data_IF_289357733148
#
_entry.id   IF_289357733148
#
_cell.length_a   1.000
_cell.length_b   1.000
_cell.length_c   1.000
_cell.angle_alpha   90.00
_cell.angle_beta   90.00
_cell.angle_gamma   90.00
#
_symmetry.space_group_name_H-M   'P 1'
#
loop_
_entity.id
_entity.type
_entity.pdbx_description
1 polymer ?
#
# COMPACT_ATOMS: atom_id res chain seq x y z
N UNK A 1 24.66 0.34 -4.18
CA UNK A 1 23.83 0.94 -3.27
C UNK A 1 22.22 0.70 -4.15
N UNK A 2 21.49 0.60 -2.70
CA UNK A 2 19.59 0.54 -3.98
C UNK A 2 19.39 1.80 -4.29
N UNK A 3 18.68 1.64 -5.62
CA UNK A 3 18.05 2.80 -5.48
C UNK A 3 16.97 3.13 -5.15
N UNK A 4 16.07 2.64 -4.67
CA UNK A 4 15.21 2.84 -3.74
C UNK A 4 15.08 3.63 -2.30
N UNK A 5 13.99 4.28 -2.10
CA UNK A 5 13.59 4.16 -0.45
C UNK A 5 12.89 3.67 -0.33
N UNK A 6 12.72 2.95 0.71
CA UNK A 6 11.77 1.78 1.27
C UNK A 6 11.12 2.43 2.39
N UNK A 7 9.79 2.06 2.25
CA UNK A 7 8.66 2.62 4.06
C UNK A 7 7.80 1.28 4.50
N UNK A 8 7.58 1.40 5.33
CA UNK A 8 6.85 0.27 5.93
C UNK A 8 6.14 1.03 7.12
N UNK A 9 4.34 0.35 7.39
CA UNK A 9 3.34 0.52 8.15
C UNK A 9 3.99 -0.40 9.79
N UNK A 10 3.09 0.25 10.89
CA UNK A 10 3.55 -0.02 12.35
C UNK A 10 2.61 -1.51 12.27
N UNK A 11 1.57 -1.36 11.56
CA UNK A 11 0.61 -2.98 11.47
C UNK A 11 1.83 -4.21 10.81
N UNK A 12 2.65 -3.76 10.08
CA UNK A 12 3.88 -4.91 9.55
C UNK A 12 4.20 -5.80 10.96
N UNK A 13 4.46 -4.92 12.43
CA UNK A 13 5.01 -5.32 13.18
C UNK A 13 3.72 -5.53 14.24
N UNK A 14 2.92 -6.85 14.10
CA UNK A 14 1.75 -7.00 15.13
C UNK A 14 1.75 -8.46 15.91
N UNK A 15 0.99 -8.24 17.02
CA UNK A 15 0.92 -9.13 17.54
C UNK A 15 0.86 -10.73 17.29
N UNK A 16 0.34 -10.98 16.29
CA UNK A 16 -0.02 -12.35 15.57
C UNK A 16 -1.20 -12.68 15.94
N UNK A 17 -2.38 -11.71 16.21
CA UNK A 17 -4.07 -11.98 16.60
C UNK A 17 -4.40 -12.03 14.81
N UNK A 18 -5.60 -13.40 14.51
CA UNK A 18 -5.85 -13.12 13.45
C UNK A 18 -7.53 -13.36 13.84
N UNK A 19 -8.40 -13.83 12.66
CA UNK A 19 -9.97 -13.91 12.64
C UNK A 19 -9.85 -15.26 13.85
N UNK A 20 -9.23 -16.03 13.75
CA UNK A 20 -9.33 -17.56 14.53
C UNK A 20 -8.37 -17.40 15.70
N UNK A 21 -7.89 -16.34 15.88
CA UNK A 21 -6.87 -16.67 17.20
C UNK A 21 -6.47 -15.57 18.17
N UNK A 22 -6.08 -15.73 19.68
CA UNK A 22 -5.84 -14.30 20.17
C UNK A 22 -4.27 -13.48 19.81
N UNK A 23 -3.59 -13.04 20.35
CA UNK A 23 -2.24 -12.89 20.20
C UNK A 23 -1.22 -13.55 20.33
N UNK A 24 -0.34 -13.54 19.91
CA UNK A 24 0.97 -14.91 19.91
C UNK A 24 1.95 -14.02 20.56
N UNK A 25 2.28 -13.03 20.71
CA UNK A 25 2.73 -12.19 20.73
C UNK A 25 3.08 -10.98 21.65
N UNK A 26 3.93 -9.95 22.32
CA UNK A 26 3.72 -8.85 22.96
C UNK A 26 4.03 -7.63 21.74
N UNK A 27 2.92 -6.64 22.33
CA UNK A 27 2.72 -5.64 21.94
C UNK A 27 3.93 -4.65 22.20
N UNK A 28 5.01 -4.59 20.42
CA UNK A 28 5.78 -3.72 20.27
C UNK A 28 5.34 -2.17 20.79
N UNK A 29 5.99 -1.26 21.00
CA UNK A 29 6.18 -0.15 21.23
C UNK A 29 6.14 0.68 20.37
N UNK A 30 5.36 1.46 19.83
CA UNK A 30 5.34 2.77 18.51
C UNK A 30 7.07 3.19 18.46
N UNK A 31 7.51 3.80 19.32
CA UNK A 31 8.73 4.24 19.21
C UNK A 31 9.96 3.03 18.83
N UNK A 32 10.06 2.10 19.59
CA UNK A 32 10.84 1.00 18.92
C UNK A 32 10.37 0.46 18.13
N UNK A 33 9.36 0.37 17.29
CA UNK A 33 8.84 -0.10 16.02
C UNK A 33 9.29 0.94 14.91
N UNK A 34 9.66 2.12 15.18
CA UNK A 34 10.43 3.07 14.46
C UNK A 34 11.78 3.40 14.22
N UNK A 35 12.42 3.19 16.07
CA UNK A 35 13.61 3.17 15.92
C UNK A 35 14.02 1.33 15.21
N UNK A 36 13.78 0.66 14.93
CA UNK A 36 13.89 -0.79 14.41
C UNK A 36 13.94 -0.75 12.72
N UNK A 37 13.03 0.13 12.70
CA UNK A 37 12.18 0.64 11.23
C UNK A 37 13.75 1.62 10.64
N UNK A 38 13.95 2.02 11.43
CA UNK A 38 15.83 3.05 10.80
C UNK A 38 16.70 1.61 10.50
N UNK A 39 16.74 1.35 11.81
CA UNK A 39 18.03 -0.10 12.07
C UNK A 39 18.11 -1.02 10.60
N UNK A 40 16.95 -1.06 10.60
CA UNK A 40 16.52 -2.22 8.87
C UNK A 40 17.01 -0.94 8.05
N UNK A 41 16.81 -0.08 7.81
CA UNK A 41 17.03 0.94 6.49
C UNK A 41 16.12 1.03 5.71
N UNK A 42 14.95 1.34 6.36
CA UNK A 42 13.43 2.07 5.58
C UNK A 42 13.81 3.65 5.71
N UNK A 43 13.22 4.52 5.33
CA UNK A 43 13.85 5.52 4.83
C UNK A 43 12.27 6.19 5.53
N UNK A 44 11.15 6.30 5.26
CA UNK A 44 9.93 6.42 5.78
C UNK A 44 8.58 5.15 6.77
N UNK A 45 7.60 6.09 7.05
CA UNK A 45 6.58 4.91 8.14
C UNK A 45 5.35 5.83 7.43
N UNK A 46 4.40 4.82 7.02
CA UNK A 46 3.10 4.42 6.61
C UNK A 46 2.24 4.38 7.92
N UNK A 47 1.14 5.51 7.68
CA UNK A 47 0.41 5.12 8.73
C UNK A 47 -1.05 5.19 8.65
N UNK A 48 -1.90 4.09 9.51
CA UNK A 48 -2.96 4.69 9.48
C UNK A 48 -3.01 6.21 10.59
N UNK A 49 -4.64 6.55 10.67
CA UNK A 49 -4.87 7.68 11.59
C UNK A 49 -4.93 7.21 13.06
N UNK A 50 -4.94 6.09 13.23
CA UNK A 50 -5.28 5.43 14.75
C UNK A 50 -3.85 5.26 15.08
N UNK A 51 -2.93 4.46 14.16
CA UNK A 51 -1.53 4.29 14.14
C UNK A 51 -1.17 6.10 15.20
N UNK A 52 -1.20 6.95 14.76
CA UNK A 52 -0.88 8.23 15.35
C UNK A 52 -1.42 8.52 16.02
N UNK A 53 -2.64 8.44 16.22
CA UNK A 53 -3.80 9.11 17.84
C UNK A 53 -4.79 7.69 17.47
N UNK A 54 -4.44 6.96 18.80
CA UNK A 54 -5.36 6.12 18.94
C UNK A 54 -6.47 6.22 19.43
N UNK A 55 -6.78 7.19 19.90
CA UNK A 55 -8.28 7.58 20.49
C UNK A 55 -8.83 8.70 19.77
N UNK A 56 -8.87 8.73 18.74
CA UNK A 56 -8.95 9.80 17.73
C UNK A 56 -10.31 10.10 17.20
N UNK A 57 -11.20 9.22 17.82
CA UNK A 57 -12.51 9.78 17.85
C UNK A 57 -13.35 10.28 19.16
N UNK A 58 -12.42 9.86 20.41
CA UNK A 58 -12.83 10.97 21.62
C UNK A 58 -11.73 12.65 21.82
N UNK A 59 -10.96 12.80 20.77
CA UNK A 59 -10.42 13.57 20.50
C UNK A 59 -11.19 15.21 20.03
N UNK A 60 -10.83 16.17 20.83
CA UNK A 60 -10.50 17.99 19.59
C UNK A 60 -9.72 17.62 18.60
N UNK A 61 -9.97 18.84 17.88
CA UNK A 61 -8.85 18.98 16.32
C UNK A 61 -7.89 19.30 16.81
N UNK A 62 -7.36 20.25 18.25
CA UNK A 62 -6.54 20.96 18.60
C UNK A 62 -5.74 19.73 19.25
N UNK A 63 -6.32 18.51 19.70
CA UNK A 63 -5.70 17.31 20.80
C UNK A 63 -5.29 16.56 19.83
N UNK A 64 -6.06 15.98 18.61
CA UNK A 64 -5.48 15.66 17.27
C UNK A 64 -4.02 15.76 16.49
N UNK A 65 -4.08 17.25 16.75
CA UNK A 65 -3.14 17.91 15.99
C UNK A 65 -1.36 18.03 17.08
N UNK A 66 -2.07 17.77 18.40
CA UNK A 66 -1.33 17.77 19.13
C UNK A 66 -0.44 16.53 19.73
N UNK A 67 -1.21 15.05 19.46
CA UNK A 67 -0.69 14.06 19.34
C UNK A 67 -0.03 13.43 18.19
N UNK A 68 -0.50 14.07 16.81
CA UNK A 68 0.53 14.02 15.77
C UNK A 68 1.91 14.85 15.64
N UNK A 69 2.15 15.94 16.47
CA UNK A 69 3.68 16.37 16.63
C UNK A 69 4.26 15.27 17.31
N UNK A 70 3.88 15.01 18.52
CA UNK A 70 4.53 14.39 19.57
C UNK A 70 5.01 12.52 18.54
N UNK A 71 4.47 12.11 17.12
CA UNK A 71 4.91 11.16 16.78
C UNK A 71 5.75 11.48 15.49
N UNK A 72 5.52 13.25 15.35
CA UNK A 72 6.52 13.64 14.38
C UNK A 72 7.80 13.77 15.18
N UNK A 73 8.28 14.48 16.26
CA UNK A 73 9.33 13.80 17.08
C UNK A 73 10.05 13.11 17.24
N UNK A 74 9.10 11.74 17.29
CA UNK A 74 9.93 10.13 17.38
C UNK A 74 10.17 10.20 16.07
N UNK A 75 9.64 10.51 15.22
CA UNK A 75 10.10 9.77 13.82
C UNK A 75 11.67 11.05 13.19
N UNK A 76 11.61 12.56 13.88
CA UNK A 76 12.57 13.27 13.67
C UNK A 76 13.83 13.05 14.16
N UNK A 77 13.44 12.12 15.52
CA UNK A 77 14.94 11.18 16.34
C UNK A 77 15.51 10.69 15.80
N UNK A 78 15.13 9.25 14.44
CA UNK A 78 15.06 8.09 14.17
C UNK A 78 15.37 8.91 12.66
N UNK A 79 15.17 9.47 12.35
CA UNK A 79 15.55 10.32 10.51
C UNK A 79 14.41 9.70 9.60
N UNK A 80 13.69 9.35 10.40
CA UNK A 80 12.31 8.55 9.06
C UNK A 80 11.44 9.68 9.05
N UNK A 81 10.88 9.78 7.89
CA UNK A 81 9.85 10.45 6.99
C UNK A 81 8.64 9.93 7.08
N UNK A 82 7.50 11.04 7.16
CA UNK A 82 6.24 10.13 6.40
C UNK A 82 5.82 10.04 5.24
N UNK A 83 5.56 8.80 4.99
CA UNK A 83 5.00 8.56 3.33
C UNK A 83 3.08 9.41 2.88
N UNK A 84 2.50 8.45 3.96
CA UNK A 84 1.60 8.84 3.88
C UNK A 84 0.74 8.88 5.15
N UNK A 85 -0.85 9.15 5.35
CA UNK A 85 -1.86 8.79 6.42
C UNK A 85 -2.87 8.07 5.98
N UNK A 86 -3.71 7.42 5.76
CA UNK A 86 -4.82 6.39 5.93
C UNK A 86 -5.63 6.54 6.60
N UNK A 87 -6.95 6.76 6.63
CA UNK A 87 -8.21 6.72 7.27
C UNK A 87 -8.49 5.17 7.86
N UNK A 88 -8.31 4.89 8.90
CA UNK A 88 -8.44 3.41 9.31
C UNK A 88 -10.45 3.53 9.33
N UNK A 89 -11.09 3.29 7.94
CA UNK A 89 -12.52 3.14 8.37
C UNK A 89 -13.07 1.82 8.48
N UNK A 90 -12.42 0.59 8.00
CA UNK A 90 -12.94 -0.60 8.11
C UNK A 90 -12.68 -1.19 9.25
N UNK A 91 -12.63 -0.57 10.21
CA UNK A 91 -12.54 -1.05 11.81
C UNK A 91 -13.59 -0.60 12.36
N UNK A 92 -13.86 0.40 12.82
CA UNK A 92 -15.07 1.44 13.15
C UNK A 92 -16.44 0.21 12.87
N UNK A 93 -17.51 -0.16 13.81
CA UNK A 93 -18.63 -0.48 13.40
C UNK A 93 -19.27 0.05 13.10
N UNK A 94 -19.44 1.81 12.51
CA UNK A 94 -20.23 2.46 11.69
C UNK A 94 -19.71 2.18 10.36
N UNK A 95 -18.88 1.68 10.37
CA UNK A 95 -18.28 1.66 8.87
C UNK A 95 -18.41 0.05 8.32
N UNK A 96 -19.19 -0.32 8.98
CA UNK A 96 -19.54 -1.88 8.68
C UNK A 96 -19.90 -2.67 7.42
N UNK A 97 -20.23 -1.94 6.78
CA UNK A 97 -21.10 -1.51 5.17
C UNK A 97 -20.20 -0.07 4.40
N UNK A 98 -19.29 -0.03 4.43
CA UNK A 98 -18.30 0.92 4.01
C UNK A 98 -18.60 2.14 4.52
N UNK A 99 -17.67 3.03 4.40
CA UNK A 99 -17.90 4.09 4.79
C UNK A 99 -18.07 5.60 3.70
N UNK A 100 -16.71 5.72 2.31
CA UNK A 100 -17.44 6.68 1.67
C UNK A 100 -18.45 6.34 0.61
N UNK A 101 -18.53 5.03 0.98
CA UNK A 101 -20.30 4.86 -0.26
C UNK A 101 -21.41 3.70 0.76
N UNK A 102 -21.46 4.13 1.96
CA UNK A 102 -22.10 3.90 2.82
C UNK A 102 -23.58 3.97 2.35
N UNK A 103 -24.75 3.61 2.87
CA UNK A 103 -26.02 4.07 2.56
C UNK A 103 -26.59 4.67 3.67
N UNK A 104 -26.34 5.05 4.71
CA UNK A 104 -26.46 5.67 6.13
C UNK A 104 -25.19 7.22 5.75
N UNK A 105 -26.40 8.45 5.49
CA UNK A 105 -25.96 9.41 5.47
C UNK A 105 -25.06 9.82 6.81
N UNK A 106 -25.30 9.69 8.13
CA UNK A 106 -24.59 9.36 9.04
C UNK A 106 -22.97 8.65 9.18
N UNK A 107 -23.18 7.73 9.03
CA UNK A 107 -21.67 7.09 8.73
C UNK A 107 -21.01 7.40 7.41
N UNK A 108 -21.13 7.55 6.49
CA UNK A 108 -20.75 8.69 5.81
C UNK A 108 -19.88 9.60 6.18
N UNK A 109 -20.74 10.52 6.77
CA UNK A 109 -20.20 11.56 7.52
C UNK A 109 -19.16 11.50 8.35
N UNK A 110 -19.46 10.49 8.96
CA UNK A 110 -18.42 9.86 9.57
C UNK A 110 -16.98 9.93 9.53
N UNK A 111 -17.07 9.14 8.13
CA UNK A 111 -16.41 8.41 7.33
C UNK A 111 -15.37 9.62 6.66
N UNK A 112 -15.96 10.69 6.62
CA UNK A 112 -15.30 12.34 5.78
C UNK A 112 -15.17 12.59 6.56
N UNK A 113 -15.26 12.55 8.36
CA UNK A 113 -14.44 13.44 9.36
C UNK A 113 -13.42 12.73 9.59
N UNK A 114 -13.29 11.59 9.73
CA UNK A 114 -12.27 10.48 9.86
C UNK A 114 -10.92 11.34 8.87
N UNK A 115 -11.39 11.19 7.03
CA UNK A 115 -10.78 11.69 6.35
C UNK A 115 -9.86 13.05 6.37
N UNK A 116 -10.86 13.46 7.04
CA UNK A 116 -10.65 15.14 7.43
C UNK A 116 -9.21 15.72 8.28
N UNK A 117 -9.18 14.53 9.39
CA UNK A 117 -8.70 14.09 10.61
C UNK A 117 -7.53 13.48 10.27
N UNK A 118 -7.45 12.54 9.16
CA UNK A 118 -6.29 12.07 8.63
C UNK A 118 -5.05 12.67 7.63
N UNK A 119 -6.06 14.04 6.94
CA UNK A 119 -5.31 15.17 6.10
C UNK A 119 -4.68 15.79 6.72
N UNK A 120 -5.26 15.98 8.07
CA UNK A 120 -4.39 17.46 9.23
C UNK A 120 -3.56 16.52 10.01
N UNK A 121 -3.70 15.03 9.87
CA UNK A 121 -2.38 14.22 11.01
C UNK A 121 -1.25 14.69 9.59
N UNK A 122 -1.56 14.35 8.96
CA UNK A 122 -0.50 14.13 7.23
C UNK A 122 0.23 15.06 7.42
N UNK A 123 -0.92 16.83 7.48
CA UNK A 123 0.31 18.13 7.44
C UNK A 123 0.59 17.98 8.97
N UNK A 124 0.38 17.61 10.24
CA UNK A 124 1.57 17.91 11.28
C UNK A 124 2.45 16.90 10.44
N UNK A 125 2.28 15.71 10.60
CA UNK A 125 3.37 14.96 9.89
C UNK A 125 4.89 15.28 8.40
N UNK A 126 4.16 16.37 7.92
CA UNK A 126 5.07 16.69 6.65
C UNK A 126 4.48 16.33 5.53
N UNK A 127 3.69 15.71 5.38
CA UNK A 127 2.95 14.94 4.50
C UNK A 127 2.23 15.64 3.73
N UNK A 128 1.96 14.98 2.34
CA UNK A 128 0.97 15.55 1.74
C UNK A 128 0.08 14.52 0.82
N UNK A 129 0.56 13.48 1.13
CA UNK A 129 -0.38 11.98 0.48
C UNK A 129 -1.22 11.56 1.75
N UNK A 130 -2.47 10.97 1.62
CA UNK A 130 -3.56 10.24 2.01
C UNK A 130 -4.05 9.33 1.35
N UNK A 131 -4.03 7.74 1.95
CA UNK A 131 -4.18 6.45 1.10
C UNK A 131 -6.05 6.19 1.29
N UNK A 132 -6.54 5.94 0.61
CA UNK A 132 -7.47 5.16 0.92
C UNK A 132 -7.78 3.69 0.40
N UNK A 133 -7.76 2.74 1.07
CA UNK A 133 -7.84 1.22 1.14
C UNK A 133 -9.38 1.16 1.32
N UNK A 134 -9.88 0.51 0.12
CA UNK A 134 -11.08 0.06 0.60
C UNK A 134 -11.91 -0.98 0.70
N UNK A 135 -11.54 -1.11 1.42
CA UNK A 135 -11.63 -2.52 2.25
C UNK A 135 -13.48 -2.97 2.25
N UNK A 136 -14.08 -2.27 2.65
CA UNK A 136 -15.35 -2.37 3.05
C UNK A 136 -16.33 -1.48 1.49
N UNK A 137 -15.42 -1.21 0.70
CA UNK A 137 -15.98 -0.08 0.04
C UNK A 137 -17.08 -1.45 -1.26
N UNK A 138 -18.09 -1.67 -1.14
CA UNK A 138 -18.51 -2.80 -1.68
C UNK A 138 -19.58 -3.19 -0.81
N UNK A 139 -20.20 -4.86 -1.58
CA UNK A 139 -21.56 -5.63 -1.19
C UNK A 139 -20.97 -7.06 -0.66
N UNK A 140 -21.61 -7.46 0.70
CA UNK A 140 -21.72 -8.90 0.90
C UNK A 140 -23.15 -9.21 -0.24
N UNK A 141 -24.30 -8.54 0.17
CA UNK A 141 -25.46 -8.62 -0.59
C UNK A 141 -25.43 -7.64 -2.38
N UNK A 142 -25.54 -8.09 -3.17
CA UNK A 142 -25.57 -7.38 -4.85
C UNK A 142 -26.40 -6.42 -4.96
N UNK A 143 -27.54 -6.92 -4.53
CA UNK A 143 -28.93 -6.04 -4.16
C UNK A 143 -28.81 -4.83 -3.13
N UNK A 144 -27.82 -4.44 -2.35
CA UNK A 144 -28.14 -3.68 -1.25
C UNK A 144 -27.23 -2.41 -1.56
N UNK A 145 -26.71 -2.29 -2.62
CA UNK A 145 -25.88 -0.85 -3.08
C UNK A 145 -25.97 -1.22 -4.33
N UNK A 146 -26.51 0.11 -5.25
CA UNK A 146 -26.15 0.33 -7.10
C UNK A 146 -24.72 0.78 -7.11
N UNK A 147 -24.00 0.19 -7.78
CA UNK A 147 -22.78 0.30 -8.49
C UNK A 147 -22.83 1.94 -8.72
N UNK A 148 -23.52 2.20 -9.64
CA UNK A 148 -23.74 3.83 -10.56
C UNK A 148 -23.46 4.86 -9.33
N UNK A 149 -24.18 4.42 -8.07
CA UNK A 149 -24.45 4.82 -7.08
C UNK A 149 -23.18 5.37 -6.21
N UNK A 150 -22.75 4.05 -6.07
CA UNK A 150 -21.49 4.20 -4.98
C UNK A 150 -20.56 4.36 -5.78
N UNK A 151 -19.89 4.47 -7.10
CA UNK A 151 -19.61 4.99 -7.23
C UNK A 151 -19.12 6.31 -7.51
N UNK A 152 -20.35 7.11 -8.11
CA UNK A 152 -20.77 8.69 -7.77
C UNK A 152 -20.54 9.16 -6.42
N UNK A 153 -20.76 8.36 -5.00
CA UNK A 153 -20.59 8.51 -3.75
C UNK A 153 -19.01 8.38 -3.34
N UNK A 154 -18.22 7.82 -3.76
CA UNK A 154 -16.63 7.72 -3.87
C UNK A 154 -16.14 8.73 -4.31
N UNK A 155 -16.84 9.28 -5.66
CA UNK A 155 -15.54 10.32 -6.68
C UNK A 155 -16.52 11.57 -5.81
N UNK A 156 -17.65 11.58 -4.84
CA UNK A 156 -17.88 13.35 -4.01
C UNK A 156 -17.02 12.90 -3.11
N UNK A 157 -16.97 11.96 -2.24
CA UNK A 157 -16.17 11.75 -1.15
C UNK A 157 -14.62 12.22 -1.32
N UNK A 158 -14.19 11.89 -2.87
CA UNK A 158 -12.25 12.44 -2.84
C UNK A 158 -12.98 13.82 -3.15
N UNK A 159 -13.90 14.15 -3.89
CA UNK A 159 -13.70 15.69 -4.25
C UNK A 159 -13.74 16.32 -3.25
N UNK A 160 -14.88 16.29 -1.99
CA UNK A 160 -14.57 16.68 -1.02
C UNK A 160 -13.09 16.58 0.13
N UNK A 161 -12.39 15.69 -0.22
CA UNK A 161 -10.84 15.57 0.23
C UNK A 161 -10.24 16.96 -0.30
N UNK A 162 -10.31 16.62 -1.38
CA UNK A 162 -9.65 17.65 -2.62
C UNK A 162 -9.74 19.07 -2.43
N UNK A 163 -10.93 19.58 -1.60
CA UNK A 163 -11.75 20.30 -1.65
C UNK A 163 -11.27 21.17 -0.18
N UNK A 164 -11.62 20.33 0.70
CA UNK A 164 -10.86 20.38 2.15
C UNK A 164 -9.55 20.86 2.53
N UNK A 165 -8.43 19.87 1.52
CA UNK A 165 -7.13 20.92 1.43
C UNK A 165 -6.63 20.90 0.07
N UNK A 166 -6.33 21.90 -0.30
CA UNK A 166 -5.28 22.47 -1.82
C UNK A 166 -4.42 21.57 -2.13
N UNK A 167 -3.67 20.86 -1.35
CA UNK A 167 -2.64 20.21 -1.39
C UNK A 167 -2.27 18.51 -1.26
N UNK A 168 -2.88 18.33 -0.49
CA UNK A 168 -3.53 17.11 -0.45
C UNK A 168 -3.60 16.29 -1.96
N UNK A 169 -3.07 14.93 -1.68
CA UNK A 169 -2.91 14.48 -2.99
C UNK A 169 -3.44 12.78 -2.25
N UNK A 170 -4.40 12.55 -2.91
CA UNK A 170 -5.41 10.92 -2.26
C UNK A 170 -4.88 10.03 -3.45
N UNK A 171 -4.51 9.12 -2.50
CA UNK A 171 -3.89 7.50 -3.06
C UNK A 171 -5.01 6.57 -2.95
N UNK A 172 -5.57 5.91 -3.91
CA UNK A 172 -6.23 4.92 -3.62
C UNK A 172 -5.72 3.56 -4.04
N UNK A 173 -5.71 2.35 -3.12
CA UNK A 173 -5.52 1.13 -3.35
C UNK A 173 -6.42 0.15 -3.28
N UNK A 174 -6.72 -0.34 -4.78
CA UNK A 174 -7.46 -1.08 -5.22
C UNK A 174 -7.33 -2.98 -4.29
N UNK A 175 -8.65 -3.09 -3.87
CA UNK A 175 -8.56 -4.60 -3.49
C UNK A 175 -9.69 -5.02 -4.17
N UNK A 176 -9.91 -6.63 -4.87
CA UNK A 176 -10.64 -6.76 -5.23
C UNK A 176 -12.20 -7.32 -4.21
N UNK A 177 -11.62 -7.73 -3.25
CA UNK A 177 -12.26 -8.98 -2.53
C UNK A 177 -11.52 -8.45 -0.97
N UNK A 178 -12.43 -8.72 0.09
CA UNK A 178 -12.15 -8.88 1.98
C UNK A 178 -11.72 -7.39 2.17
N UNK A 179 -12.54 -7.29 3.46
CA UNK A 179 -13.51 -8.50 4.27
C UNK A 179 -14.95 -8.52 3.38
N UNK A 180 -15.25 -7.85 2.30
CA UNK A 180 -16.58 -7.68 1.35
C UNK A 180 -16.26 -9.11 0.43
N UNK A 181 -17.45 -9.34 -0.47
CA UNK A 181 -17.31 -10.36 -1.61
C UNK A 181 -16.95 -9.25 -2.55
N UNK A 182 -17.75 -8.09 -3.03
CA UNK A 182 -17.69 -7.36 -4.34
C UNK A 182 -17.07 -5.86 -4.12
N UNK A 183 -15.89 -5.76 -4.00
CA UNK A 183 -15.36 -4.48 -4.13
C UNK A 183 -16.09 -3.61 -5.53
N UNK A 184 -15.55 -2.25 -5.24
CA UNK A 184 -16.38 -1.24 -6.02
C UNK A 184 -15.31 -0.95 -7.25
N UNK A 185 -14.02 -0.78 -6.30
CA UNK A 185 -12.69 -0.53 -6.81
C UNK A 185 -11.40 -1.48 -6.92
N UNK A 186 -11.44 -2.53 -7.75
CA UNK A 186 -11.23 -3.87 -7.52
C UNK A 186 -9.23 -3.86 -8.11
N UNK A 187 -9.25 -2.93 -9.21
CA UNK A 187 -8.29 -2.74 -10.30
C UNK A 187 -7.75 -1.26 -10.24
N UNK A 188 -6.41 -1.33 -10.86
CA UNK A 188 -5.63 0.21 -11.10
C UNK A 188 -6.68 0.58 -12.28
N UNK A 189 -7.24 0.03 -13.31
CA UNK A 189 -8.42 0.61 -14.07
C UNK A 189 -9.46 1.49 -13.49
N UNK A 190 -9.89 0.28 -12.06
CA UNK A 190 -11.43 1.27 -11.85
C UNK A 190 -10.61 2.48 -10.76
N UNK A 191 -9.36 2.57 -10.81
CA UNK A 191 -8.42 3.86 -10.04
C UNK A 191 -8.13 4.91 -11.10
N UNK A 192 -7.89 4.58 -12.05
CA UNK A 192 -7.54 5.51 -13.46
C UNK A 192 -8.41 6.02 -13.48
N UNK A 193 -10.02 5.34 -13.95
CA UNK A 193 -11.47 6.14 -14.40
C UNK A 193 -12.14 6.81 -13.25
N UNK A 194 -11.95 6.35 -11.56
CA UNK A 194 -12.31 7.24 -10.60
C UNK A 194 -11.44 8.84 -10.63
N UNK A 195 -9.90 8.68 -10.43
CA UNK A 195 -9.29 9.67 -11.05
C UNK A 195 -9.62 10.78 -12.38
N UNK A 196 -9.90 10.26 -13.31
CA UNK A 196 -10.29 10.93 -14.42
C UNK A 196 -11.50 11.59 -14.03
N UNK A 197 -12.60 11.32 -13.55
CA UNK A 197 -13.94 11.73 -13.13
C UNK A 197 -13.79 13.06 -12.24
N UNK A 198 -12.68 12.63 -11.24
CA UNK A 198 -12.58 13.77 -9.84
C UNK A 198 -12.32 15.22 -10.44
N UNK A 199 -12.68 16.09 -9.57
CA UNK A 199 -12.23 17.51 -10.01
C UNK A 199 -11.07 18.03 -10.62
N UNK A 200 -10.23 17.55 -9.73
CA UNK A 200 -8.69 17.53 -9.62
C UNK A 200 -7.83 16.21 -9.89
N UNK A 201 -8.03 15.81 -11.12
CA UNK A 201 -7.06 14.50 -11.28
C UNK A 201 -6.11 14.62 -11.48
N UNK A 202 -5.38 15.48 -11.46
CA UNK A 202 -4.04 15.62 -10.90
C UNK A 202 -3.27 15.19 -9.71
N UNK A 203 -3.94 15.27 -8.61
CA UNK A 203 -4.06 14.97 -7.08
C UNK A 203 -4.37 13.65 -6.77
N UNK A 204 -5.51 12.99 -7.79
CA UNK A 204 -5.49 11.46 -7.58
C UNK A 204 -4.92 10.63 -8.14
N UNK A 205 -4.59 9.35 -7.30
CA UNK A 205 -3.06 8.53 -7.83
C UNK A 205 -3.26 7.07 -7.72
N UNK A 206 -2.88 6.42 -7.32
CA UNK A 206 -2.98 4.74 -7.13
C UNK A 206 -1.68 4.71 -6.21
N UNK A 207 -1.64 3.79 -5.15
CA UNK A 207 -1.11 2.68 -4.50
C UNK A 207 -1.45 0.90 -5.43
N UNK A 208 0.10 -0.08 -5.79
CA UNK A 208 -0.75 -1.09 -5.94
C UNK A 208 0.56 -1.68 -4.91
N UNK A 209 -0.79 -3.07 -4.62
CA UNK A 209 -0.05 -4.12 -3.91
C UNK A 209 -0.18 -5.20 -4.81
N UNK A 210 1.07 -5.77 -4.09
CA UNK A 210 1.31 -7.17 -4.69
C UNK A 210 -0.11 -8.18 -5.15
N UNK A 211 -0.01 -8.68 -4.06
CA UNK A 211 -0.80 -9.47 -3.21
C UNK A 211 -2.46 -9.04 -3.79
N UNK A 212 -3.28 -7.96 -3.86
CA UNK A 212 -4.07 -7.44 -4.08
C UNK A 212 -4.17 -7.84 -5.74
N UNK A 213 -3.40 -7.57 -6.75
CA UNK A 213 -3.28 -7.60 -8.16
C UNK A 213 -3.26 -9.07 -8.03
N UNK A 214 -2.95 -9.91 -7.37
CA UNK A 214 -3.02 -11.62 -7.70
C UNK A 214 -4.11 -12.23 -6.90
N UNK A 215 -5.23 -11.46 -6.06
CA UNK A 215 -6.44 -11.50 -5.81
C UNK A 215 -7.17 -11.23 -6.84
N UNK A 216 -6.84 -10.12 -7.65
CA UNK A 216 -7.81 -9.38 -8.69
C UNK A 216 -7.48 -10.57 -10.21
N UNK A 217 -6.84 -11.96 -9.66
CA UNK A 217 -5.92 -12.68 -11.26
C UNK A 217 -5.88 -11.41 -11.89
N UNK A 218 -4.47 -10.73 -11.54
CA UNK A 218 -3.85 -10.19 -12.18
C UNK A 218 -2.58 -10.31 -12.17
N UNK A 219 -1.61 -9.84 -12.96
CA UNK A 219 -0.18 -9.84 -12.50
C UNK A 219 0.18 -8.16 -12.38
N UNK A 220 1.08 -8.16 -11.26
CA UNK A 220 1.48 -6.81 -10.60
C UNK A 220 2.21 -5.90 -11.29
N UNK A 221 3.11 -6.83 -12.39
CA UNK A 221 4.16 -5.94 -12.92
C UNK A 221 3.37 -4.63 -14.11
N UNK A 222 1.84 -5.94 -14.66
CA UNK A 222 1.19 -5.08 -15.45
C UNK A 222 0.12 -4.10 -14.76
N UNK A 223 -0.28 -4.32 -13.62
CA UNK A 223 -1.17 -3.18 -12.72
C UNK A 223 -0.55 -2.10 -12.31
N UNK A 224 1.40 -2.45 -11.80
CA UNK A 224 2.32 -0.52 -12.07
C UNK A 224 2.64 -0.34 -13.41
N UNK A 225 2.42 -0.65 -14.22
CA UNK A 225 3.11 -0.38 -15.71
C UNK A 225 1.74 0.13 -16.13
N UNK A 226 0.66 -0.17 -16.31
CA UNK A 226 -0.75 0.66 -16.28
C UNK A 226 -0.82 1.74 -15.76
N UNK A 227 -0.36 1.55 -14.43
CA UNK A 227 -0.06 3.60 -13.47
C UNK A 227 1.11 4.17 -13.75
N UNK A 228 2.20 3.25 -14.27
CA UNK A 228 3.37 3.94 -14.49
C UNK A 228 3.21 4.83 -16.01
N UNK A 229 2.63 4.22 -17.24
CA UNK A 229 2.01 4.88 -18.50
C UNK A 229 1.34 5.89 -18.26
N UNK A 230 1.10 6.26 -16.73
CA UNK A 230 -0.59 7.41 -16.97
C UNK A 230 0.23 8.34 -15.67
N UNK A 231 1.29 8.40 -15.44
CA UNK A 231 2.08 9.00 -14.13
C UNK A 231 1.22 9.16 -12.76
N UNK A 232 0.65 7.76 -12.79
CA UNK A 232 -0.34 7.71 -11.33
C UNK A 232 0.19 6.16 -9.95
N UNK A 233 1.33 5.78 -10.77
CA UNK A 233 1.91 4.95 -9.51
C UNK A 233 2.80 6.03 -8.79
N UNK A 234 1.71 6.34 -7.25
CA UNK A 234 2.47 6.59 -6.50
C UNK A 234 3.00 6.58 -5.59
N UNK A 235 2.48 5.19 -4.62
CA UNK A 235 3.15 4.26 -4.23
C UNK A 235 2.68 2.95 -4.28
N UNK A 236 3.70 1.90 -3.43
CA UNK A 236 3.56 0.93 -4.11
C UNK A 236 3.78 -0.41 -2.85
N UNK A 237 2.98 -0.87 -2.70
CA UNK A 237 3.06 -2.04 -1.44
C UNK A 237 3.57 -3.46 -2.23
N UNK A 238 4.85 -3.79 -1.79
CA UNK A 238 5.41 -5.38 -2.24
C UNK A 238 5.31 -6.34 -1.20
N UNK A 239 4.56 -7.44 -1.20
CA UNK A 239 4.68 -8.58 -0.86
C UNK A 239 4.19 -9.66 -1.78
N UNK A 240 3.49 -10.95 -1.52
CA UNK A 240 3.52 -11.84 -1.78
C UNK A 240 2.26 -12.89 -1.92
N UNK A 241 1.70 -13.63 -2.72
CA UNK A 241 0.02 -14.11 -2.37
C UNK A 241 0.03 -15.77 -3.32
N UNK A 242 -0.23 -16.24 -2.59
CA UNK A 242 0.12 -17.98 -3.28
C UNK A 242 -1.45 -18.65 -4.11
N UNK A 243 -1.56 -17.49 -4.37
CA UNK A 243 -3.09 -17.42 -4.99
C UNK A 243 -4.53 -17.08 -4.57
N UNK A 244 -5.81 -16.96 -5.80
CA UNK A 244 -6.87 -16.58 -5.01
C UNK A 244 -7.81 -16.88 -3.80
N UNK A 245 -7.38 -16.07 -2.85
CA UNK A 245 -7.52 -16.53 -1.00
C UNK A 245 -8.09 -15.34 -0.20
N UNK A 246 -7.26 -15.37 0.80
CA UNK A 246 -7.47 -14.04 1.43
C UNK A 246 -6.28 -13.68 1.77
N UNK A 247 -6.18 -12.87 1.85
CA UNK A 247 -4.93 -11.26 1.52
C UNK A 247 -4.18 -11.93 2.95
N UNK A 248 -3.01 -12.56 2.13
CA UNK A 248 -1.82 -13.16 3.18
C UNK A 248 -0.40 -12.39 3.13
N UNK A 249 -0.20 -11.13 2.61
CA UNK A 249 0.81 -10.54 2.68
C UNK A 249 2.19 -11.06 3.39
N UNK A 250 2.47 -11.90 2.24
CA UNK A 250 3.80 -12.75 2.57
C UNK A 250 5.08 -12.11 2.24
N UNK A 251 6.22 -12.30 2.77
CA UNK A 251 7.43 -11.95 2.14
C UNK A 251 7.77 -11.83 0.91
N UNK A 252 8.13 -10.62 0.50
CA UNK A 252 8.28 -10.38 -1.03
C UNK A 252 9.33 -11.56 -2.01
N UNK A 253 8.77 -11.86 -2.55
CA UNK A 253 9.12 -13.20 -3.59
C UNK A 253 9.23 -14.36 -2.63
N UNK A 254 8.36 -14.85 -1.76
CA UNK A 254 8.63 -16.11 -0.93
C UNK A 254 7.58 -16.90 -2.04
N UNK A 255 7.00 -16.67 -2.60
CA UNK A 255 6.05 -17.53 -3.70
C UNK A 255 5.92 -17.31 -5.28
N UNK A 256 6.49 -16.05 -5.80
CA UNK A 256 6.49 -16.10 -7.12
C UNK A 256 8.18 -15.35 -7.38
N UNK A 257 9.01 -15.24 -7.12
CA UNK A 257 10.56 -14.88 -7.70
C UNK A 257 10.78 -14.49 -8.93
N UNK A 258 9.85 -14.96 -9.70
CA UNK A 258 9.73 -14.20 -11.43
C UNK A 258 9.17 -13.02 -11.44
N UNK A 259 8.04 -13.16 -10.67
CA UNK A 259 7.51 -12.08 -10.10
C UNK A 259 7.70 -10.57 -9.86
N UNK A 260 8.24 -11.22 -8.65
CA UNK A 260 9.31 -10.29 -7.77
C UNK A 260 10.70 -9.57 -8.67
N UNK A 261 11.13 -10.13 -9.52
CA UNK A 261 12.43 -9.78 -10.45
C UNK A 261 11.23 -8.95 -11.54
N UNK A 262 10.22 -9.18 -12.03
CA UNK A 262 9.73 -8.67 -13.08
C UNK A 262 9.12 -6.40 -12.37
N UNK A 263 8.76 -7.08 -11.14
CA UNK A 263 8.03 -5.67 -10.85
C UNK A 263 9.13 -5.37 -10.36
N UNK A 264 10.70 -5.20 -9.63
CA UNK A 264 11.65 -4.51 -9.48
C UNK A 264 11.96 -3.90 -11.11
N UNK A 265 12.40 -4.99 -11.81
CA UNK A 265 13.00 -4.58 -13.47
C UNK A 265 12.02 -3.06 -13.80
N UNK A 266 10.74 -3.32 -13.88
CA UNK A 266 9.70 -2.10 -14.39
C UNK A 266 10.34 -0.92 -13.74
N UNK A 267 10.23 -0.91 -12.22
CA UNK A 267 10.34 0.13 -11.58
C UNK A 267 11.72 0.54 -11.51
N UNK A 268 12.94 -0.10 -11.83
CA UNK A 268 13.89 0.25 -12.17
C UNK A 268 13.98 1.01 -13.66
N UNK A 269 13.49 0.18 -14.64
CA UNK A 269 13.62 1.09 -15.85
C UNK A 269 12.99 2.41 -16.26
N UNK A 270 11.91 2.30 -15.36
CA UNK A 270 10.83 3.51 -15.25
C UNK A 270 11.31 4.37 -14.42
N UNK A 271 12.90 4.60 -13.86
CA UNK A 271 13.09 5.30 -12.96
C UNK A 271 11.84 5.67 -11.70
N UNK A 272 11.12 4.87 -11.44
CA UNK A 272 10.45 5.00 -10.04
C UNK A 272 11.53 5.15 -8.87
N UNK A 273 11.00 6.52 -7.85
CA UNK A 273 11.70 6.85 -7.24
C UNK A 273 12.24 8.13 -7.36
N UNK A 274 12.37 8.77 -8.47
CA UNK A 274 13.05 9.94 -8.80
C UNK A 274 12.15 10.87 -8.41
N UNK A 275 11.12 11.09 -8.47
CA UNK A 275 9.91 12.02 -7.77
C UNK A 275 10.09 12.40 -6.21
N UNK A 276 10.79 11.25 -5.49
CA UNK A 276 10.59 11.07 -4.19
C UNK A 276 9.98 9.91 -3.74
N UNK A 277 9.08 9.27 -4.71
CA UNK A 277 8.60 7.76 -4.32
C UNK A 277 8.78 6.98 -3.76
N UNK A 278 8.49 6.56 -2.50
CA UNK A 278 9.17 5.50 -1.74
C UNK A 278 8.15 4.06 -2.35
N UNK A 279 9.02 2.95 -1.95
CA UNK A 279 8.67 1.45 -2.28
C UNK A 279 8.04 1.01 -0.72
N UNK A 280 7.06 0.71 -0.35
CA UNK A 280 6.40 -0.04 0.93
C UNK A 280 6.12 -0.80 1.07
N UNK A 281 6.54 -1.66 2.01
CA UNK A 281 6.27 -3.19 2.32
C UNK A 281 4.83 -3.14 3.21
N UNK A 282 4.13 -4.03 2.65
CA UNK A 282 3.14 -4.42 3.36
C UNK A 282 2.79 -5.99 3.64
N UNK A 283 3.51 -6.92 4.62
CA UNK A 283 3.91 -7.89 4.57
C UNK A 283 4.01 -8.51 6.24
N UNK A 284 2.92 -9.26 6.44
CA UNK A 284 2.62 -9.90 7.93
C UNK A 284 3.77 -10.69 8.30
N UNK A 285 3.96 -11.03 9.60
CA UNK A 285 5.06 -11.93 10.54
C UNK A 285 3.75 -13.07 10.23
N UNK A 286 4.41 -14.24 10.10
CA UNK A 286 3.87 -15.83 10.70
C UNK A 286 3.14 -15.20 11.82
N UNK A 287 1.98 -16.00 12.18
CA UNK A 287 1.46 -16.73 13.24
C UNK A 287 2.38 -17.35 14.47
N UNK A 288 3.13 -17.95 13.98
CA UNK A 288 4.20 -19.03 14.48
C UNK A 288 5.40 -18.09 14.66
N UNK A 289 5.28 -16.86 14.26
CA UNK A 289 6.84 -15.91 14.75
C UNK A 289 6.98 -15.94 16.12
N UNK A 290 8.11 -16.07 17.12
CA UNK A 290 8.33 -15.90 18.06
C UNK A 290 9.14 -14.43 18.18
N UNK A 291 8.29 -13.65 19.82
CA UNK A 291 8.53 -12.50 19.77
C UNK A 291 10.15 -11.77 19.37
N UNK A 292 11.37 -12.40 19.81
CA UNK A 292 12.45 -12.02 19.02
C UNK A 292 13.02 -11.87 17.43
N UNK A 293 12.30 -12.54 17.06
CA UNK A 293 12.05 -12.35 15.20
C UNK A 293 10.88 -11.67 14.63
N UNK A 294 10.83 -10.77 15.37
CA UNK A 294 9.02 -9.82 14.70
C UNK A 294 9.75 -8.89 13.78
N UNK A 295 10.60 -8.93 12.96
CA UNK A 295 11.19 -7.71 12.20
C UNK A 295 11.87 -8.85 10.90
N UNK A 296 11.76 -10.51 11.09
CA UNK A 296 12.33 -11.16 9.80
C UNK A 296 11.80 -10.78 8.63
N UNK A 297 10.90 -10.70 9.02
CA UNK A 297 9.51 -10.75 7.34
C UNK A 297 10.12 -9.56 6.57
N UNK A 298 10.34 -8.70 7.47
CA UNK A 298 10.67 -6.96 6.69
C UNK A 298 11.93 -7.00 6.23
N UNK A 299 12.88 -7.35 7.09
CA UNK A 299 14.12 -7.65 6.94
C UNK A 299 14.97 -8.46 5.40
N UNK A 300 13.61 -9.66 5.52
CA UNK A 300 13.72 -10.75 4.15
C UNK A 300 13.19 -10.13 2.96
N UNK A 301 12.18 -9.56 3.10
CA UNK A 301 11.59 -8.40 2.10
C UNK A 301 12.85 -7.77 1.34
N UNK A 302 13.25 -6.67 2.53
CA UNK A 302 14.14 -5.97 1.76
C UNK A 302 15.26 -6.33 1.09
N UNK A 303 15.70 -7.73 1.63
CA UNK A 303 16.89 -8.47 1.37
C UNK A 303 16.72 -9.23 -0.31
N UNK A 304 15.64 -9.44 -0.48
CA UNK A 304 14.96 -9.99 -1.50
C UNK A 304 14.66 -8.92 -2.86
N UNK A 305 14.43 -7.79 -2.09
CA UNK A 305 14.17 -6.57 -3.30
C UNK A 305 15.30 -6.14 -3.84
N UNK A 306 16.44 -5.94 -2.78
CA UNK A 306 17.92 -5.40 -2.78
C UNK A 306 18.54 -6.52 -4.04
N UNK A 307 18.32 -7.74 -3.83
CA UNK A 307 18.84 -8.68 -4.30
C UNK A 307 18.01 -8.73 -5.75
N UNK A 308 16.62 -8.26 -6.30
CA UNK A 308 16.34 -8.30 -7.33
C UNK A 308 16.89 -6.82 -8.01
N UNK A 309 17.07 -5.86 -7.38
CA UNK A 309 17.81 -4.84 -7.61
C UNK A 309 19.13 -5.09 -8.56
N UNK A 310 19.86 -5.96 -7.91
CA UNK A 310 21.09 -6.36 -8.39
C UNK A 310 21.14 -7.07 -9.56
N UNK A 311 19.91 -7.92 -9.81
CA UNK A 311 20.18 -8.92 -10.82
C UNK A 311 19.46 -8.08 -11.85
N UNK A 312 19.04 -6.94 -11.82
CA UNK A 312 18.37 -6.12 -13.10
C UNK A 312 19.53 -5.35 -13.28
N UNK A 313 20.57 -4.68 -12.45
CA UNK A 313 21.60 -4.08 -12.84
C UNK A 313 22.77 -5.10 -13.83
N UNK A 314 22.59 -6.62 -13.90
CA UNK A 314 23.18 -7.04 -14.70
C UNK A 314 22.51 -7.71 -15.79
N UNK A 315 20.99 -7.30 -15.78
CA UNK A 315 20.34 -7.73 -17.17
C UNK A 315 20.84 -7.59 -18.27
N UNK A 316 20.75 -8.44 -19.05
CA UNK A 316 21.42 -7.76 -20.85
C UNK A 316 20.26 -7.34 -21.32
N UNK A 317 19.65 -5.92 -21.58
CA UNK A 317 19.29 -5.85 -22.94
C UNK A 317 19.21 -5.83 -24.28
N UNK A 318 20.70 -6.32 -24.42
CA UNK A 318 21.02 -6.15 -25.68
C UNK A 318 20.48 -7.95 -26.59
N UNK A 319 20.86 -8.73 -25.33
CA UNK A 319 20.53 -10.35 -25.51
C UNK A 319 18.97 -9.66 -25.63
N UNK A 320 18.01 -9.26 -24.72
CA UNK A 320 17.04 -9.39 -24.73
C UNK A 320 15.93 -8.94 -25.53
N UNK A 321 16.69 -7.51 -26.46
CA UNK A 321 16.60 -6.95 -27.82
C UNK A 321 16.30 -7.83 -28.75
N UNK A 322 17.58 -8.70 -29.22
CA UNK A 322 18.03 -9.64 -29.69
C UNK A 322 16.56 -11.06 -30.11
N UNK A 323 16.33 -11.54 -28.64
CA UNK A 323 15.60 -12.46 -28.62
C UNK A 323 14.17 -12.22 -29.19
N UNK A 324 13.53 -10.38 -29.03
CA UNK A 324 12.41 -9.82 -28.85
C UNK A 324 12.11 -9.80 -30.63
N UNK A 325 13.67 -9.06 -31.54
CA UNK A 325 13.71 -9.16 -32.70
C UNK A 325 13.70 -10.82 -33.47
N UNK A 326 13.83 -11.21 -33.05
CA UNK A 326 13.48 -13.08 -33.69
C UNK A 326 12.55 -13.58 -32.99
N UNK A 327 11.77 -12.87 -32.42
CA UNK A 327 10.60 -13.96 -31.32
C UNK A 327 11.36 -15.34 -30.85
N UNK A 328 12.46 -15.19 -30.38
CA UNK A 328 13.20 -16.37 -29.37
C UNK A 328 12.42 -16.23 -27.80
N UNK A 329 11.28 -16.13 -27.96
CA UNK A 329 11.27 -16.21 -25.82
C UNK A 329 11.42 -17.17 -25.38
N UNK A 330 12.03 -18.58 -25.77
CA UNK A 330 12.28 -19.66 -25.03
C UNK A 330 13.53 -19.08 -24.36
N UNK A 331 14.40 -18.80 -25.52
CA UNK A 331 15.79 -18.40 -24.89
C UNK A 331 16.00 -17.18 -23.96
N UNK A 332 14.95 -16.07 -24.25
CA UNK A 332 14.79 -14.95 -23.23
C UNK A 332 14.35 -15.92 -21.76
N UNK A 333 13.44 -16.43 -21.61
CA UNK A 333 12.90 -17.13 -20.78
C UNK A 333 13.98 -17.76 -19.69
N UNK A 334 14.45 -18.48 -20.09
CA UNK A 334 15.67 -19.38 -19.66
C UNK A 334 16.95 -18.53 -19.30
N UNK A 335 16.81 -17.47 -20.51
CA UNK A 335 18.12 -16.22 -19.43
C UNK A 335 17.67 -15.65 -18.23
N UNK A 336 16.44 -15.35 -17.87
CA UNK A 336 15.39 -14.67 -17.07
C UNK A 336 16.21 -15.70 -16.01
N UNK A 337 15.29 -16.59 -16.07
CA UNK A 337 15.17 -17.55 -14.91
C UNK A 337 16.64 -18.08 -14.42
N UNK A 338 17.72 -18.06 -15.40
CA UNK A 338 19.31 -18.40 -14.68
C UNK A 338 19.50 -17.20 -14.15
N UNK A 339 19.34 -15.74 -14.55
CA UNK A 339 19.86 -14.73 -14.03
C UNK A 339 19.26 -14.87 -12.71
N UNK A 340 17.84 -15.33 -12.44
CA UNK A 340 17.86 -15.37 -11.10
C UNK A 340 18.11 -16.72 -10.18
N UNK A 341 18.35 -17.18 -10.61
CA UNK A 341 18.64 -18.54 -10.03
C UNK A 341 20.32 -18.41 -9.93
N UNK A 342 20.90 -17.24 -10.67
CA UNK A 342 22.16 -17.25 -10.30
C UNK A 342 23.44 -18.61 -10.94
N UNK A 343 22.94 -19.13 -12.19
CA UNK A 343 23.46 -20.06 -13.07
C UNK A 343 23.81 -18.99 -14.40
N UNK A 344 25.43 -19.35 -14.43
CA UNK A 344 26.16 -18.43 -15.52
C UNK A 344 25.58 -19.36 -16.84
#
# INVERSE_FOLDING_TARGET
MSKFKYSVGPWNVHTGADTYGPPTRDEISFEEKVKKFSEIGFSAVQFHDDDVVPNINDLSEGDIKNEARKVKAILDKYGMATEFVAPRLWFDPRTADGGYMSTSQQDWEYAMWRSYRSIDIARELDCDMTVLWLAREGTLCAESKSPVWATKRLIESINKMLQYDKKIRVVIEPKPNEPIDRSICGTMGHVMAISAATIDPSRVGGNVESAHAVLAGLDPTCEMGFALALGKLWTVHLNDQNGIKFDQDKVFGAENLRSAFNQIKLLVENNYGQNGEYIGLDVKAMRTTRDGDSYKHLENSLKVAKAMEEKVSRFDYDFQKKCVENRDFEALEMYVLNLIMGIN
#
